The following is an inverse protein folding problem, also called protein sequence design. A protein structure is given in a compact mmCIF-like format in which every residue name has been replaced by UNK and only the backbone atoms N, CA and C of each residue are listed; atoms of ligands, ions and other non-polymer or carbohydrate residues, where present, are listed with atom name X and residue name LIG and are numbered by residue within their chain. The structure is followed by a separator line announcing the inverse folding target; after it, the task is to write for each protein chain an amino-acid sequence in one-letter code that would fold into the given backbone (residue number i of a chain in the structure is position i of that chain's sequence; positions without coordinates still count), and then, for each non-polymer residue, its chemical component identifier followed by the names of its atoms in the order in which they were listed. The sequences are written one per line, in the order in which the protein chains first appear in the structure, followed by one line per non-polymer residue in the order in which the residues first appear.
data_IF_605132201998
#
_entry.id   IF_605132201998
#
_cell.length_a   1.000
_cell.length_b   1.000
_cell.length_c   1.000
_cell.angle_alpha   90.00
_cell.angle_beta   90.00
_cell.angle_gamma   90.00
#
_symmetry.space_group_name_H-M   'P 1'
#
loop_
_entity.id
_entity.type
_entity.pdbx_description
1 polymer ?
#
# COMPACT_ATOMS: atom_id res chain seq x y z
N UNK A 1 15.09 17.25 -10.59
CA UNK A 1 13.74 16.43 -10.10
C UNK A 1 13.47 16.31 -9.05
N UNK A 2 12.17 16.65 -8.90
CA UNK A 2 11.59 17.60 -7.63
C UNK A 2 11.43 16.76 -6.48
N UNK A 3 11.90 16.70 -5.15
CA UNK A 3 11.45 16.13 -3.64
C UNK A 3 10.27 15.29 -3.77
N UNK A 4 8.76 16.63 -4.63
CA UNK A 4 7.57 16.59 -4.64
C UNK A 4 7.37 14.77 -4.99
N UNK A 5 7.90 14.05 -5.92
CA UNK A 5 7.55 12.99 -6.70
C UNK A 5 7.93 12.12 -5.58
N UNK A 6 9.06 11.94 -4.37
CA UNK A 6 8.96 11.36 -3.24
C UNK A 6 7.46 11.20 -2.63
N UNK A 7 6.50 12.13 -2.60
CA UNK A 7 5.56 11.83 -1.62
C UNK A 7 4.67 11.07 -2.41
N UNK A 8 4.48 10.34 -3.32
CA UNK A 8 3.29 9.68 -3.92
C UNK A 8 3.78 8.76 -3.14
N UNK A 9 4.89 8.23 -2.94
CA UNK A 9 5.56 6.74 -2.21
C UNK A 9 4.66 6.86 -0.92
N UNK A 10 4.20 7.14 -0.13
CA UNK A 10 4.22 7.26 1.49
C UNK A 10 2.58 6.86 1.77
N UNK A 11 2.27 5.67 1.47
CA UNK A 11 1.19 5.00 2.73
C UNK A 11 0.38 4.10 2.01
N UNK A 12 0.58 2.71 1.54
CA UNK A 12 0.08 1.62 1.26
C UNK A 12 -0.54 0.73 2.19
N UNK A 13 0.00 1.03 3.51
CA UNK A 13 0.47 0.28 4.86
C UNK A 13 -0.57 0.22 6.12
N UNK A 14 -1.34 1.51 6.15
CA UNK A 14 -2.51 1.54 7.28
C UNK A 14 -3.54 0.91 7.30
N UNK A 15 -4.06 0.06 5.95
CA UNK A 15 -4.68 -1.13 5.84
C UNK A 15 -4.34 -1.84 6.90
N UNK A 16 -3.28 -2.75 6.08
CA UNK A 16 -2.68 -3.95 6.43
C UNK A 16 -2.66 -4.24 7.73
N UNK A 17 -2.56 -3.25 8.85
CA UNK A 17 -2.76 -3.08 10.06
C UNK A 17 -3.66 -3.07 10.79
N UNK A 18 -4.97 -2.72 10.40
CA UNK A 18 -6.00 -2.46 11.08
C UNK A 18 -6.78 -3.89 10.88
N UNK A 19 -6.46 -4.42 9.87
CA UNK A 19 -6.70 -6.24 10.15
C UNK A 19 -5.49 -6.77 10.86
N UNK A 20 -4.57 -7.01 11.17
CA UNK A 20 -3.85 -7.74 11.95
C UNK A 20 -3.75 -7.44 13.02
N UNK A 21 -4.28 -6.08 13.95
CA UNK A 21 -4.97 -5.67 15.29
C UNK A 21 -6.01 -6.20 15.73
N UNK A 22 -7.09 -6.11 14.88
CA UNK A 22 -8.11 -6.65 15.15
C UNK A 22 -8.13 -8.07 15.67
N UNK A 23 -7.99 -8.90 14.45
CA UNK A 23 -8.00 -10.42 15.14
C UNK A 23 -6.94 -11.01 15.47
N UNK A 24 -6.33 -10.00 16.25
CA UNK A 24 -5.00 -10.61 17.42
C UNK A 24 -5.29 -10.21 18.94
N UNK A 25 -6.36 -8.79 18.88
CA UNK A 25 -7.03 -9.27 20.16
C UNK A 25 -8.66 -9.22 20.27
N UNK A 26 -9.33 -10.52 20.44
CA UNK A 26 -10.13 -10.97 20.65
C UNK A 26 -11.57 -10.42 20.11
N UNK A 27 -13.20 -10.59 19.14
CA UNK A 27 -13.59 -10.33 18.88
C UNK A 27 -14.38 -9.20 19.25
N UNK A 28 -14.58 -8.62 20.21
CA UNK A 28 -15.26 -8.82 21.35
C UNK A 28 -15.58 -7.09 21.65
N UNK A 29 -14.23 -6.18 21.05
CA UNK A 29 -14.10 -4.69 21.23
C UNK A 29 -14.60 -3.97 19.65
N UNK A 30 -15.26 -2.54 20.20
CA UNK A 30 -15.75 -1.59 18.99
C UNK A 30 -15.41 -1.64 17.75
N UNK A 31 -14.17 -2.18 17.16
CA UNK A 31 -13.13 -1.40 15.96
C UNK A 31 -13.60 -2.95 15.21
N UNK A 32 -15.31 -3.11 14.44
CA UNK A 32 -15.93 -3.86 14.01
C UNK A 32 -14.82 -3.63 12.73
N UNK A 33 -13.87 -4.97 12.24
CA UNK A 33 -13.11 -4.94 11.02
C UNK A 33 -14.03 -6.11 10.22
N UNK A 34 -14.93 -6.07 9.07
CA UNK A 34 -15.99 -6.68 8.38
C UNK A 34 -15.07 -6.71 6.85
N UNK A 35 -15.05 -7.80 6.30
CA UNK A 35 -14.56 -8.77 5.31
C UNK A 35 -15.91 -8.40 3.74
N UNK A 36 -15.71 -7.37 2.90
CA UNK A 36 -16.64 -7.64 1.87
C UNK A 36 -16.27 -8.25 0.84
N UNK A 37 -17.07 -9.29 0.14
CA UNK A 37 -16.31 -9.95 -0.89
C UNK A 37 -17.16 -9.38 -2.38
N UNK A 38 -16.25 -8.95 -3.38
CA UNK A 38 -16.93 -8.11 -4.48
C UNK A 38 -17.08 -8.66 -5.68
N UNK A 39 -17.02 -10.23 -5.49
CA UNK A 39 -17.33 -10.93 -6.54
C UNK A 39 -18.35 -12.24 -6.16
N UNK A 40 -18.32 -12.16 -4.70
CA UNK A 40 -19.41 -13.07 -3.61
C UNK A 40 -19.02 -14.69 -3.74
N UNK A 41 -17.39 -14.63 -4.46
CA UNK A 41 -17.12 -16.42 -4.73
C UNK A 41 -16.15 -16.43 -3.13
N UNK A 42 -16.01 -15.53 -2.49
CA UNK A 42 -15.69 -15.29 -1.13
C UNK A 42 -16.17 -15.42 -0.05
N UNK A 43 -16.43 -16.49 1.24
CA UNK A 43 -16.82 -15.68 2.19
C UNK A 43 -16.43 -14.73 3.29
N UNK A 44 -17.17 -14.34 4.21
CA UNK A 44 -16.60 -13.51 5.24
C UNK A 44 -15.62 -14.24 5.49
N UNK A 45 -15.65 -15.15 6.35
CA UNK A 45 -14.67 -15.99 7.16
C UNK A 45 -13.35 -16.52 6.38
N UNK A 46 -13.92 -16.66 5.30
CA UNK A 46 -12.30 -16.88 4.39
C UNK A 46 -11.15 -15.78 3.95
N UNK A 47 -12.14 -14.39 3.46
CA UNK A 47 -11.35 -13.34 3.63
C UNK A 47 -10.75 -13.09 5.27
N UNK A 48 -11.53 -13.02 6.23
CA UNK A 48 -11.33 -13.28 7.82
C UNK A 48 -9.60 -13.96 7.87
N UNK A 49 -9.97 -14.83 7.71
CA UNK A 49 -8.49 -15.82 7.48
C UNK A 49 -7.49 -15.66 6.86
N UNK A 50 -7.83 -15.47 6.31
CA UNK A 50 -6.54 -15.15 4.51
C UNK A 50 -5.61 -13.95 4.91
N UNK A 51 -6.75 -12.53 5.20
CA UNK A 51 -6.08 -11.63 5.95
C UNK A 51 -5.49 -11.80 7.23
N UNK A 52 -5.83 -12.58 8.30
CA UNK A 52 -4.90 -12.89 9.76
C UNK A 52 -3.36 -13.79 9.06
N UNK A 53 -3.69 -14.75 8.14
CA UNK A 53 -2.28 -15.31 7.78
C UNK A 53 -1.18 -14.56 6.69
N UNK A 54 -1.96 -13.65 5.95
CA UNK A 54 -1.11 -12.92 5.50
C UNK A 54 -0.24 -11.68 6.77
N UNK A 55 -0.90 -11.85 7.40
CA UNK A 55 -0.69 -10.42 8.66
C UNK A 55 0.42 -11.19 9.37
N UNK A 56 0.31 -12.18 9.49
CA UNK A 56 1.49 -13.00 10.71
C UNK A 56 2.93 -13.35 9.92
N UNK A 57 2.95 -14.13 8.45
CA UNK A 57 3.70 -13.85 7.40
C UNK A 57 4.35 -12.52 7.20
N UNK A 58 3.77 -11.46 7.38
CA UNK A 58 4.56 -10.04 7.97
C UNK A 58 5.23 -10.12 8.51
N UNK A 59 4.66 -9.98 9.85
CA UNK A 59 5.34 -10.12 11.45
C UNK A 59 6.69 -10.93 11.16
N UNK A 60 6.33 -12.23 10.66
CA UNK A 60 7.41 -13.03 10.65
C UNK A 60 8.47 -12.56 9.67
N UNK A 61 8.49 -11.89 8.74
CA UNK A 61 9.54 -11.37 7.90
C UNK A 61 10.11 -10.11 8.53
N UNK A 62 9.32 -9.68 8.96
CA UNK A 62 9.91 -8.10 9.61
C UNK A 62 10.89 -8.58 10.51
N UNK A 63 10.72 -10.06 11.58
CA UNK A 63 11.27 -10.63 12.61
C UNK A 63 13.00 -11.06 11.87
N UNK A 64 13.23 -11.46 10.72
CA UNK A 64 14.20 -11.70 9.57
C UNK A 64 14.88 -10.13 9.19
N UNK A 65 13.82 -9.54 9.16
CA UNK A 65 14.43 -8.12 8.37
C UNK A 65 15.23 -7.19 10.13
N UNK A 66 14.05 -6.71 11.03
CA UNK A 66 14.58 -6.29 12.19
C UNK A 66 13.90 -6.76 13.25
N UNK A 67 14.89 -7.70 13.75
CA UNK A 67 14.51 -8.46 15.04
C UNK A 67 14.38 -7.40 16.07
N UNK A 68 14.74 -6.38 16.06
CA UNK A 68 14.40 -5.22 17.35
C UNK A 68 13.23 -4.77 17.37
N UNK A 69 13.22 -4.16 16.38
CA UNK A 69 11.50 -3.50 15.53
C UNK A 69 10.21 -4.91 15.79
N UNK A 70 11.04 -6.52 15.42
CA UNK A 70 10.12 -7.62 15.66
C UNK A 70 9.32 -7.35 17.11
N UNK A 71 10.57 -7.12 18.21
CA UNK A 71 10.30 -7.60 19.53
C UNK A 71 9.35 -6.36 20.04
N UNK A 72 9.53 -5.41 19.85
CA UNK A 72 8.66 -4.22 20.39
C UNK A 72 7.24 -4.05 19.24
N UNK A 73 6.96 -4.75 18.40
CA UNK A 73 6.03 -5.40 17.31
C UNK A 73 4.74 -6.09 18.06
N UNK A 74 5.73 -7.54 18.40
CA UNK A 74 5.50 -8.47 19.67
C UNK A 74 4.69 -8.34 21.05
N UNK A 75 5.34 -7.32 21.84
CA UNK A 75 5.44 -7.03 22.87
C UNK A 75 4.32 -6.12 23.14
N UNK A 76 3.67 -4.85 21.81
CA UNK A 76 2.69 -4.32 21.96
C UNK A 76 1.51 -5.01 21.48
N UNK A 77 1.87 -5.97 20.94
CA UNK A 77 0.51 -6.93 20.72
C UNK A 77 -0.25 -7.54 21.64
N UNK A 78 0.56 -8.20 22.56
CA UNK A 78 0.26 -8.99 23.27
C UNK A 78 -0.71 -8.22 24.48
N UNK A 79 -0.39 -6.85 24.37
CA UNK A 79 -1.22 -5.86 25.12
C UNK A 79 -2.74 -5.57 24.48
N UNK A 80 -2.97 -6.26 23.00
CA UNK A 80 -3.69 -5.25 22.22
C UNK A 80 -4.84 -5.53 22.34
N UNK A 81 -5.60 -6.53 23.03
CA UNK A 81 -6.85 -7.01 23.43
C UNK A 81 -7.16 -6.26 24.94
N UNK A 82 -6.64 -5.50 25.85
CA UNK A 82 -6.78 -4.68 27.01
C UNK A 82 -6.58 -3.05 26.28
N UNK A 83 -6.03 -2.87 25.06
CA UNK A 83 -5.73 -1.45 24.92
C UNK A 83 -7.15 -0.80 24.22
N UNK A 84 -7.24 0.53 25.14
CA UNK A 84 -8.58 1.84 24.08
C UNK A 84 -8.51 1.70 22.81
N UNK A 85 -9.44 2.36 22.31
CA UNK A 85 -9.77 2.40 20.86
C UNK A 85 -8.67 3.65 20.46
N UNK A 86 -8.18 4.20 21.18
CA UNK A 86 -7.30 5.41 20.60
C UNK A 86 -6.15 4.69 20.78
N UNK A 87 -5.33 4.16 21.73
CA UNK A 87 -4.07 3.20 22.00
C UNK A 87 -4.06 2.03 20.35
N UNK A 88 -5.44 1.65 20.40
CA UNK A 88 -5.44 0.88 19.02
C UNK A 88 -5.50 1.32 17.98
N UNK A 89 -5.35 3.14 17.96
CA UNK A 89 -5.43 3.67 16.58
C UNK A 89 -3.78 4.40 16.70
N UNK A 90 -3.40 4.38 17.44
CA UNK A 90 -1.73 4.83 17.92
C UNK A 90 -0.81 3.55 17.50
N UNK A 91 -1.03 2.58 17.90
CA UNK A 91 -0.57 1.00 17.12
C UNK A 91 -0.85 1.12 15.77
N UNK A 92 -2.01 1.00 15.22
CA UNK A 92 -1.84 1.04 13.84
C UNK A 92 -1.25 2.13 13.42
N UNK A 93 -0.94 3.12 13.29
CA UNK A 93 -0.03 4.21 12.74
C UNK A 93 0.84 3.71 13.38
N UNK A 94 1.86 3.61 14.12
CA UNK A 94 3.07 3.05 14.65
C UNK A 94 3.30 1.84 13.63
N UNK A 95 2.74 1.00 13.43
CA UNK A 95 2.93 -0.57 12.33
C UNK A 95 3.07 0.20 11.17
N UNK A 96 2.14 0.84 11.11
CA UNK A 96 2.03 1.52 9.35
C UNK A 96 3.10 2.32 9.11
N UNK A 97 4.16 3.16 9.59
CA UNK A 97 5.26 4.09 9.61
C UNK A 97 5.95 2.72 9.40
N UNK A 98 6.60 2.28 10.64
CA UNK A 98 7.30 1.01 10.32
C UNK A 98 7.47 0.56 8.86
N UNK A 99 6.56 -0.29 8.84
CA UNK A 99 6.31 -0.93 7.60
C UNK A 99 6.71 -0.23 6.27
N UNK A 100 5.92 1.02 6.42
CA UNK A 100 6.34 2.38 5.41
C UNK A 100 8.00 2.46 5.30
N UNK A 101 8.67 2.61 5.94
CA UNK A 101 10.10 2.50 6.25
C UNK A 101 11.01 1.39 5.79
N UNK A 102 10.39 0.56 6.60
CA UNK A 102 10.92 -1.41 6.09
C UNK A 102 10.77 -1.26 4.61
N UNK A 103 9.84 -1.28 3.75
CA UNK A 103 9.40 -0.86 2.29
C UNK A 103 10.39 0.01 1.86
N UNK A 104 10.61 0.87 1.65
CA UNK A 104 11.31 2.17 1.26
C UNK A 104 12.92 1.53 1.58
N UNK A 105 13.39 0.95 2.62
CA UNK A 105 14.65 -0.18 2.95
C UNK A 105 14.88 -1.50 1.71
N UNK A 106 13.67 -1.58 1.62
CA UNK A 106 13.94 -2.77 1.12
C UNK A 106 13.38 -3.20 -0.35
N UNK A 107 12.79 -2.19 -1.11
CA UNK A 107 12.99 -2.27 -2.61
C UNK A 107 13.92 -2.69 -2.95
N UNK A 108 14.84 -1.31 -2.97
CA UNK A 108 15.75 -1.34 -3.87
C UNK A 108 16.65 -3.42 -4.11
N UNK A 109 16.75 -3.99 -3.10
CA UNK A 109 16.84 -5.50 -3.00
C UNK A 109 15.59 -6.55 -3.28
N UNK A 110 14.00 -5.59 -3.62
CA UNK A 110 12.82 -6.64 -4.41
C UNK A 110 13.31 -7.06 -5.62
N UNK A 111 12.73 -8.12 -5.58
CA UNK A 111 12.47 -9.12 -6.73
C UNK A 111 11.97 -8.41 -7.80
N UNK A 112 12.09 -7.96 -9.30
CA UNK A 112 11.12 -7.46 -10.56
C UNK A 112 9.89 -7.87 -10.65
N UNK A 113 9.31 -9.14 -10.04
CA UNK A 113 7.93 -10.01 -10.10
C UNK A 113 7.43 -9.36 -8.88
N UNK A 114 8.20 -8.70 -7.64
CA UNK A 114 7.22 -8.50 -6.56
C UNK A 114 6.90 -7.03 -7.04
N UNK A 115 7.74 -6.07 -7.39
CA UNK A 115 7.47 -4.92 -7.67
C UNK A 115 6.60 -4.62 -9.23
N UNK A 116 6.70 -5.78 -9.94
CA UNK A 116 5.50 -5.49 -11.02
C UNK A 116 3.70 -5.79 -10.46
N UNK A 117 3.80 -6.90 -9.32
CA UNK A 117 2.78 -6.90 -8.82
C UNK A 117 2.42 -5.70 -7.69
N UNK A 118 3.29 -5.18 -7.17
CA UNK A 118 2.99 -4.01 -6.59
C UNK A 118 1.90 -3.21 -7.16
N UNK A 119 2.45 -2.64 -8.71
CA UNK A 119 1.53 -1.87 -9.59
C UNK A 119 0.30 -2.14 -9.51
N UNK A 120 -0.03 -3.56 -9.69
CA UNK A 120 -1.10 -4.32 -9.90
C UNK A 120 -2.14 -4.26 -8.72
N UNK A 121 -1.25 -4.50 -7.09
CA UNK A 121 -1.95 -4.42 -6.30
C UNK A 121 -2.41 -3.08 -6.01
N UNK A 122 -1.92 -2.09 -6.41
CA UNK A 122 -2.28 -0.53 -6.26
C UNK A 122 -3.25 0.02 -7.20
N UNK A 123 -3.06 -0.41 -8.02
CA UNK A 123 -4.56 -0.09 -9.30
C UNK A 123 -5.62 -0.77 -8.34
N UNK A 124 -5.40 -1.86 -8.05
CA UNK A 124 -6.89 -2.60 -7.45
C UNK A 124 -7.23 -2.09 -6.21
N UNK A 125 -6.34 -1.36 -5.23
CA UNK A 125 -6.88 -0.90 -4.69
C UNK A 125 -7.19 0.80 -4.60
N UNK A 126 -6.74 1.16 -5.61
CA UNK A 126 -7.36 2.12 -5.69
C UNK A 126 -8.94 2.39 -6.18
N UNK A 127 -9.52 1.16 -7.15
CA UNK A 127 -10.36 1.11 -7.51
C UNK A 127 -11.23 0.28 -6.98
N UNK A 128 -10.99 -0.60 -6.04
CA UNK A 128 -11.68 -0.75 -4.77
C UNK A 128 -12.17 0.15 -3.65
N UNK A 129 -11.71 1.26 -3.79
CA UNK A 129 -11.78 2.46 -2.63
C UNK A 129 -12.91 3.38 -3.29
N UNK A 130 -12.48 3.20 -4.50
CA UNK A 130 -13.67 4.00 -5.21
C UNK A 130 -15.45 3.51 -5.48
N UNK A 131 -15.37 2.20 -5.40
CA UNK A 131 -16.14 1.40 -5.17
C UNK A 131 -16.79 1.28 -4.04
N UNK A 132 -16.00 1.13 -2.93
CA UNK A 132 -16.19 1.50 -1.74
C UNK A 132 -16.92 2.40 -1.10
N UNK A 133 -16.01 3.83 -1.45
CA UNK A 133 -16.53 5.50 -1.13
C UNK A 133 -16.26 5.76 -2.61
N UNK A 134 -17.59 6.18 -3.23
CA UNK A 134 -17.41 6.77 -4.51
C UNK A 134 -17.12 8.60 -4.56
N UNK A 135 -17.08 9.32 -3.37
CA UNK A 135 -16.29 10.41 -2.96
C UNK A 135 -14.93 10.51 -3.28
N UNK A 136 -14.17 9.74 -3.42
CA UNK A 136 -12.28 9.32 -3.50
C UNK A 136 -12.13 9.87 -1.97
N UNK A 137 -12.25 10.16 -0.75
CA UNK A 137 -12.07 10.72 0.08
C UNK A 137 -11.18 9.81 1.33
N UNK A 138 -12.02 8.38 1.37
CA UNK A 138 -11.25 7.01 1.89
C UNK A 138 -10.57 6.68 0.89
N UNK A 139 -10.33 6.43 -0.36
CA UNK A 139 -8.45 6.50 -1.15
C UNK A 139 -7.89 7.28 -1.17
N UNK A 140 -7.77 8.91 -0.97
CA UNK A 140 -7.51 9.85 -0.76
C UNK A 140 -6.58 9.78 0.47
N UNK A 141 -7.16 9.74 1.28
CA UNK A 141 -6.37 9.42 2.83
C UNK A 141 -6.09 8.28 2.85
N UNK A 142 -6.23 7.24 2.09
CA UNK A 142 -5.50 5.72 2.11
C UNK A 142 -4.08 6.28 1.74
N UNK A 143 -3.91 6.71 0.23
CA UNK A 143 -2.51 6.99 -0.01
C UNK A 143 -2.03 8.41 0.01
N UNK A 144 -2.31 9.20 0.78
CA UNK A 144 -1.74 10.22 1.18
C UNK A 144 -1.89 11.04 2.90
N UNK A 145 -2.75 9.38 4.00
CA UNK A 145 -2.87 10.09 4.98
C UNK A 145 -1.78 11.05 6.04
N UNK A 146 -0.73 10.85 5.53
CA UNK A 146 -0.03 11.95 6.49
C UNK A 146 -0.50 13.20 6.11
N UNK A 147 -1.37 14.28 5.22
CA UNK A 147 -2.57 14.98 5.03
C UNK A 147 -3.73 15.12 5.79
N UNK A 148 -3.80 13.64 6.28
CA UNK A 148 -5.05 14.26 7.26
C UNK A 148 -6.32 14.99 6.46
N UNK A 149 -6.61 14.87 5.31
CA UNK A 149 -6.91 16.29 4.98
C UNK A 149 -8.60 15.86 5.05
N UNK A 150 -9.14 14.48 5.09
CA UNK A 150 -10.66 14.44 5.46
C UNK A 150 -10.50 13.46 6.73
N UNK A 151 -12.02 13.75 7.80
CA UNK A 151 -11.84 12.87 8.91
C UNK A 151 -12.27 11.54 8.56
N UNK A 152 -11.37 10.39 8.99
CA UNK A 152 -11.26 9.12 9.13
C UNK A 152 -12.21 8.54 10.15
N UNK A 153 -13.46 7.69 10.14
CA UNK A 153 -13.85 7.02 11.17
C UNK A 153 -12.87 5.58 10.98
N UNK A 154 -12.01 5.81 11.85
CA UNK A 154 -10.91 4.39 11.85
C UNK A 154 -11.53 3.30 12.73
N UNK A 155 -12.53 3.42 13.66
CA UNK A 155 -12.86 2.24 14.25
C UNK A 155 -14.30 1.29 13.29
N UNK A 156 -14.26 1.78 11.89
CA UNK A 156 -15.10 0.81 11.11
C UNK A 156 -14.08 0.40 9.65
N UNK A 157 -13.11 -0.45 10.06
CA UNK A 157 -12.48 -0.55 8.71
C UNK A 157 -13.41 -1.59 7.75
N UNK A 158 -13.60 -1.41 6.54
CA UNK A 158 -13.68 -2.42 6.08
C UNK A 158 -12.66 -3.10 5.23
N UNK A 159 -11.86 -4.18 5.09
CA UNK A 159 -11.37 -4.57 3.95
C UNK A 159 -11.91 -5.26 2.71
N UNK A 160 -11.23 -5.21 1.83
CA UNK A 160 -11.92 -6.50 0.48
C UNK A 160 -10.50 -6.86 -0.14
N UNK A 161 -10.68 -7.67 -0.75
CA UNK A 161 -9.72 -8.71 -1.61
C UNK A 161 -8.42 -8.07 -2.16
N UNK A 162 -8.40 -6.72 -2.48
CA UNK A 162 -7.21 -5.81 -3.03
C UNK A 162 -6.71 -5.36 -1.67
N UNK A 163 -7.26 -5.42 -0.56
CA UNK A 163 -6.36 -4.51 0.66
C UNK A 163 -5.87 -5.92 1.02
N UNK A 164 -6.70 -7.05 0.72
CA UNK A 164 -5.74 -8.51 0.75
C UNK A 164 -3.87 -9.07 -0.16
N UNK A 165 -4.56 -8.63 -1.42
CA UNK A 165 -3.59 -8.60 -2.56
C UNK A 165 -2.71 -7.54 -1.80
N UNK A 166 -3.03 -6.46 -1.57
CA UNK A 166 -1.62 -5.28 -1.24
C UNK A 166 -1.08 -6.01 0.17
N UNK A 167 -1.21 -6.53 0.85
CA UNK A 167 -0.56 -6.74 1.89
C UNK A 167 0.11 -8.36 1.24
N UNK A 168 -0.28 -9.44 0.46
CA UNK A 168 0.50 -10.07 -0.07
C UNK A 168 1.89 -9.93 -0.71
N UNK A 169 1.35 -8.67 -1.21
CA UNK A 169 2.38 -8.16 -2.10
C UNK A 169 3.73 -7.18 -1.19
N UNK A 170 3.01 -6.66 -0.10
CA UNK A 170 3.93 -6.52 0.59
C UNK A 170 5.25 -7.50 0.98
N UNK A 171 4.30 -8.70 1.81
CA UNK A 171 4.93 -9.48 2.12
C UNK A 171 6.18 -10.49 1.20
N UNK A 172 5.45 -10.20 -0.50
CA UNK A 172 6.59 -10.70 -1.40
C UNK A 172 7.23 -9.61 -1.74
N UNK A 173 7.57 -8.65 -1.74
CA UNK A 173 8.80 -7.50 -1.55
C UNK A 173 9.47 -7.50 -0.55
N UNK A 174 9.24 -8.25 0.83
CA UNK A 174 10.20 -8.15 1.90
C UNK A 174 10.48 -9.04 2.10
N UNK A 175 10.42 -10.26 1.21
CA UNK A 175 10.70 -11.56 1.68
C UNK A 175 11.89 -12.33 0.01
N UNK A 176 11.34 -11.68 -1.13
CA UNK A 176 12.05 -11.39 -1.93
C UNK A 176 13.74 -10.47 -1.50
N UNK A 177 13.38 -9.42 -0.65
CA UNK A 177 14.22 -8.54 -0.39
C UNK A 177 15.40 -9.11 0.66
N UNK A 178 14.96 -10.35 1.21
CA UNK A 178 16.25 -11.34 2.09
C UNK A 178 17.08 -12.41 0.93
N UNK A 179 16.68 -12.29 -0.44
CA UNK A 179 17.62 -13.49 -1.36
C UNK A 179 18.20 -12.16 -2.19
N UNK A 180 19.64 -12.94 -2.60
CA UNK A 180 20.57 -12.20 -3.59
C UNK A 180 19.62 -11.57 -4.68
N UNK A 181 19.47 -10.04 -5.10
CA UNK A 181 19.34 -10.05 -6.10
C UNK A 181 19.29 -10.51 -6.84
N UNK A 182 18.48 -11.13 -8.27
CA UNK A 182 18.17 -11.97 -9.25
C UNK A 182 17.54 -10.54 -10.34
N UNK A 183 18.42 -9.27 -10.42
CA UNK A 183 18.04 -8.48 -11.48
C UNK A 183 18.98 -8.24 -12.50
N UNK A 184 18.56 -8.19 -13.32
CA UNK A 184 19.64 -7.86 -14.71
C UNK A 184 19.41 -6.08 -14.19
N UNK A 185 21.14 -6.04 -14.94
CA UNK A 185 21.62 -4.13 -14.80
C UNK A 185 21.34 -4.00 -15.45
N UNK A 186 19.59 -3.43 -15.51
CA UNK A 186 18.37 -2.67 -16.58
C UNK A 186 19.40 -0.79 -16.22
N UNK A 187 19.89 -0.27 -17.30
CA UNK A 187 20.27 1.04 -17.31
C UNK A 187 19.25 1.76 -16.63
N UNK A 188 19.60 2.98 -16.19
CA UNK A 188 18.74 4.13 -15.61
C UNK A 188 18.11 4.80 -16.77
N UNK A 189 18.21 4.88 -17.54
CA UNK A 189 18.10 5.49 -19.21
C UNK A 189 16.50 4.75 -19.19
N UNK A 190 16.94 3.62 -19.65
CA UNK A 190 15.77 2.97 -20.03
C UNK A 190 14.21 2.92 -19.00
N UNK A 191 14.88 3.60 -17.50
CA UNK A 191 13.63 3.27 -16.47
C UNK A 191 12.96 4.45 -16.65
N UNK A 192 13.79 5.93 -16.92
CA UNK A 192 13.36 6.66 -17.30
C UNK A 192 12.26 7.02 -17.97
N UNK A 193 12.84 6.29 -19.14
CA UNK A 193 11.71 6.14 -20.42
C UNK A 193 10.68 5.55 -19.97
N UNK A 194 10.44 4.59 -19.64
CA UNK A 194 9.51 3.80 -19.04
C UNK A 194 8.20 5.08 -18.34
N UNK A 195 9.00 5.53 -17.17
CA UNK A 195 8.21 7.26 -15.91
C UNK A 195 7.93 7.98 -17.29
N UNK A 196 8.69 8.57 -17.96
CA UNK A 196 8.05 9.55 -19.20
C UNK A 196 6.93 9.22 -19.99
N UNK A 197 7.00 8.12 -20.30
CA UNK A 197 6.30 6.83 -21.42
C UNK A 197 4.76 7.03 -20.48
N UNK A 198 4.75 6.83 -19.52
CA UNK A 198 3.30 6.74 -18.31
C UNK A 198 3.50 8.20 -18.40
N UNK A 199 3.90 9.35 -18.04
CA UNK A 199 3.45 10.69 -17.69
C UNK A 199 2.92 11.09 -18.74
N UNK A 200 3.63 10.66 -20.16
CA UNK A 200 2.95 11.22 -21.32
C UNK A 200 1.53 10.65 -21.63
N UNK A 201 1.07 9.14 -21.31
CA UNK A 201 -0.16 8.12 -21.31
C UNK A 201 -1.06 9.04 -20.08
N UNK A 202 -0.69 9.60 -19.05
CA UNK A 202 -1.27 10.48 -18.37
C UNK A 202 -2.10 11.75 -18.61
N UNK A 203 -1.28 12.22 -19.36
CA UNK A 203 -1.05 13.74 -19.50
C UNK A 203 -1.77 13.78 -20.68
N UNK A 204 -2.27 12.56 -21.69
CA UNK A 204 -2.91 12.15 -22.91
C UNK A 204 -4.68 12.58 -21.75
N UNK A 205 -4.84 11.72 -21.23
CA UNK A 205 -5.62 11.48 -20.74
C UNK A 205 -6.33 12.16 -19.96
N UNK A 206 -5.63 12.96 -18.48
CA UNK A 206 -6.51 13.80 -17.78
C UNK A 206 -5.83 15.31 -18.23
N UNK A 207 -5.12 15.49 -19.22
CA UNK A 207 -4.45 17.39 -19.13
C UNK A 207 -3.49 17.78 -18.18
N UNK A 208 -3.99 18.89 -17.65
CA UNK A 208 -3.83 19.81 -16.53
C UNK A 208 -3.71 18.86 -15.23
N UNK A 209 -4.75 18.51 -15.16
CA UNK A 209 -5.45 17.46 -14.23
C UNK A 209 -3.95 16.49 -13.63
N UNK A 210 -3.14 15.95 -14.35
CA UNK A 210 -2.22 15.41 -14.17
C UNK A 210 -1.00 16.19 -13.06
N UNK A 211 -1.06 17.28 -13.06
CA UNK A 211 -0.35 18.24 -11.52
C UNK A 211 -1.12 17.58 -10.74
N UNK A 212 -2.16 17.31 -10.27
CA UNK A 212 -2.65 16.69 -8.93
C UNK A 212 -1.97 15.89 -8.25
N UNK A 213 -1.08 14.78 -9.06
CA UNK A 213 -0.02 13.90 -8.09
C UNK A 213 1.16 14.77 -7.79
N UNK A 214 0.87 16.13 -7.91
CA UNK A 214 2.13 16.68 -7.48
C UNK A 214 1.98 17.88 -6.96
N UNK A 215 0.87 18.32 -6.84
CA UNK A 215 0.15 18.94 -5.50
C UNK A 215 -1.14 18.53 -5.14
N UNK A 216 -0.95 17.67 -3.80
CA UNK A 216 -1.60 17.14 -3.23
C UNK A 216 -2.69 17.92 -2.39
N UNK A 217 -2.44 19.38 -1.68
CA UNK A 217 -3.45 19.69 -1.86
C UNK A 217 -4.81 20.52 -2.68
N UNK A 218 -4.32 20.62 -3.53
CA UNK A 218 -4.79 20.76 -4.88
C UNK A 218 -5.49 19.32 -4.99
N UNK A 219 -5.04 17.52 -5.25
CA UNK A 219 -5.35 16.69 -5.07
C UNK A 219 -6.44 16.69 -4.26
N UNK A 220 -6.79 16.72 -2.63
CA UNK A 220 -7.20 16.72 -2.30
C UNK A 220 -8.69 17.72 -2.48
N UNK A 221 -8.82 18.45 -3.11
CA UNK A 221 -10.42 19.16 -3.75
C UNK A 221 -10.91 18.33 -4.69
N UNK A 222 -9.84 17.61 -5.52
CA UNK A 222 -10.88 16.55 -6.36
C UNK A 222 -9.93 14.88 -6.06
N UNK A 223 -11.03 14.11 -4.79
CA UNK A 223 -9.89 13.03 -4.88
C UNK A 223 -10.45 12.11 -5.53
N UNK A 224 -11.33 11.74 -6.05
CA UNK A 224 -12.15 11.23 -7.06
C UNK A 224 -11.30 10.83 -8.24
N UNK A 225 -10.28 12.12 -8.55
CA UNK A 225 -9.48 12.29 -9.75
C UNK A 225 -8.35 11.88 -9.60
N UNK A 226 -7.78 12.19 -8.02
CA UNK A 226 -6.91 11.63 -7.91
C UNK A 226 -6.58 10.21 -7.58
N UNK A 227 -7.53 9.41 -7.43
CA UNK A 227 -7.10 8.50 -7.09
C UNK A 227 -7.49 7.45 -8.49
N UNK A 228 -8.24 7.83 -9.09
CA UNK A 228 -8.05 7.51 -10.65
C UNK A 228 -6.69 7.94 -11.38
N UNK A 229 -6.08 8.93 -10.88
CA UNK A 229 -4.66 9.09 -11.56
C UNK A 229 -3.62 8.41 -10.81
N UNK A 230 -3.54 8.09 -9.65
CA UNK A 230 -3.17 6.87 -8.95
C UNK A 230 -3.00 5.59 -9.51
N UNK A 231 -4.52 4.86 -9.89
CA UNK A 231 -5.19 3.99 -10.09
C UNK A 231 -4.00 3.58 -11.42
N UNK A 232 -3.93 4.77 -12.32
CA UNK A 232 -3.99 5.09 -13.77
C UNK A 232 -2.52 4.52 -14.14
N UNK A 233 -1.56 5.46 -13.59
CA UNK A 233 -0.17 5.78 -13.14
C UNK A 233 0.09 4.31 -12.91
N UNK A 234 -0.15 3.20 -12.10
CA UNK A 234 -0.18 2.00 -11.75
C UNK A 234 -0.33 1.05 -12.65
N UNK A 235 -1.24 1.35 -13.17
CA UNK A 235 -1.52 0.45 -14.30
C UNK A 235 -0.99 0.67 -15.57
N UNK A 236 -0.52 2.15 -16.00
CA UNK A 236 0.44 1.99 -17.17
C UNK A 236 1.77 1.08 -16.89
N UNK A 237 2.25 0.83 -15.87
CA UNK A 237 3.97 0.12 -15.42
C UNK A 237 3.36 -1.25 -15.66
N UNK A 238 1.86 -1.95 -15.56
CA UNK A 238 1.17 -3.37 -15.72
C UNK A 238 1.19 -3.90 -17.43
N UNK A 239 1.18 -1.96 -18.51
CA UNK A 239 1.08 -1.92 -19.51
C UNK A 239 2.55 -1.90 -20.15
N UNK A 240 3.69 -2.11 -19.66
CA UNK A 240 4.87 -1.68 -20.18
C UNK A 240 5.35 -3.20 -20.80
N UNK A 241 5.22 -3.68 -21.85
CA UNK A 241 6.02 -4.74 -22.21
C UNK A 241 7.81 -4.76 -21.71
N UNK A 242 9.01 -3.95 -21.19
CA UNK A 242 9.49 -4.21 -20.73
C UNK A 242 9.59 -4.33 -19.21
N UNK A 243 8.99 -5.42 -18.57
CA UNK A 243 8.82 -6.10 -17.31
C UNK A 243 10.36 -5.56 -16.12
N UNK A 244 11.53 -5.54 -16.99
CA UNK A 244 12.43 -5.58 -16.08
C UNK A 244 12.82 -3.55 -15.88
N UNK A 245 12.49 -2.94 -17.06
CA UNK A 245 12.87 -1.70 -17.14
C UNK A 245 11.82 -0.86 -16.07
N UNK A 246 9.98 -1.41 -16.18
CA UNK A 246 9.06 -1.20 -15.55
C UNK A 246 9.44 -1.43 -13.69
N UNK A 247 9.99 -2.89 -13.13
CA UNK A 247 10.53 -3.17 -12.41
C UNK A 247 11.94 -1.94 -12.14
N UNK A 248 12.77 -1.49 -12.26
CA UNK A 248 13.21 -1.01 -12.24
C UNK A 248 12.84 0.63 -11.82
N UNK A 249 12.16 1.04 -12.82
CA UNK A 249 11.31 2.02 -12.84
C UNK A 249 10.48 2.67 -11.61
N UNK A 250 9.88 1.65 -10.97
CA UNK A 250 9.50 1.48 -9.68
C UNK A 250 10.35 1.50 -8.55
N UNK A 251 11.29 0.61 -8.85
CA UNK A 251 12.76 1.00 -8.00
C UNK A 251 13.12 2.35 -7.81
N UNK A 252 13.03 3.23 -8.82
CA UNK A 252 13.88 4.65 -8.81
C UNK A 252 12.43 5.26 -7.94
N UNK A 253 11.13 5.50 -8.23
CA UNK A 253 10.57 6.15 -7.63
C UNK A 253 9.97 5.16 -6.21
N UNK A 254 10.05 4.33 -6.06
CA UNK A 254 9.89 3.58 -4.60
C UNK A 254 11.01 3.74 -3.02
N UNK A 255 12.23 3.93 -4.19
CA UNK A 255 13.54 4.13 -2.76
C UNK A 255 14.24 5.18 -2.60
N UNK A 256 13.03 6.57 -2.86
CA UNK A 256 13.88 8.05 -3.22
C UNK A 256 12.56 8.51 -1.78
#
# INVERSE_FOLDING_TARGET
MNKKLSLLLVLIVAVVFAGAGYYMGTRDDVVSVTAVSEDGMNTQASLEAEMMSESMRFIEVVGKISPEKYKDIKQKMGNYGTMTSGEKVEWMNDIAGLTAVLLVDRIPYASDDALNAFAAAVKEQAEGYLVKDPSGQQCFNNFFPGLKKFPQNKSQFIYNEADIRMLKTVNLILTSSLEDRNTGDVPADEAYQVLGNIYQKLTEKYGDKTELLTNLNEGAKDPVTTCHLVGDFYDYFMQEPNKAASAEALRLILSQ
#
